data_IF_141138217877
#
_entry.id   IF_141138217877
#
_cell.length_a   1.000
_cell.length_b   1.000
_cell.length_c   1.000
_cell.angle_alpha   90.00
_cell.angle_beta   90.00
_cell.angle_gamma   90.00
#
_symmetry.space_group_name_H-M   'P 1'
#
loop_
_entity.id
_entity.type
_entity.pdbx_description
1 polymer ?
#
# COMPACT_ATOMS: atom_id res chain seq x y z
N UNK A 1 -10.21 -2.59 5.78
CA UNK A 1 -10.83 -1.79 4.06
C UNK A 1 -11.22 -0.41 4.10
N UNK A 2 -10.48 0.18 3.37
CA UNK A 2 -10.94 1.84 3.30
C UNK A 2 -11.83 2.01 2.81
N UNK A 3 -12.90 3.16 3.21
CA UNK A 3 -14.44 3.42 2.87
C UNK A 3 -13.55 4.23 0.92
N UNK A 4 -15.08 3.61 0.43
CA UNK A 4 -14.75 4.18 -1.24
C UNK A 4 -16.08 3.68 -1.73
N UNK A 5 -16.39 4.69 -2.46
CA UNK A 5 -17.32 4.54 -3.94
C UNK A 5 -16.91 5.11 -5.15
N UNK A 6 -18.21 4.80 -5.79
CA UNK A 6 -17.99 5.24 -7.12
C UNK A 6 -19.99 6.03 -7.86
N UNK A 7 -18.86 7.26 -8.24
CA UNK A 7 -20.18 8.30 -8.33
C UNK A 7 -19.68 8.85 -9.82
N UNK A 8 -20.63 9.20 -10.41
CA UNK A 8 -20.67 9.92 -11.69
C UNK A 8 -20.46 11.08 -11.91
N UNK A 9 -20.06 11.97 -12.49
CA UNK A 9 -19.52 12.85 -13.03
C UNK A 9 -20.30 14.17 -14.05
N UNK A 10 -20.26 15.12 -13.80
CA UNK A 10 -21.73 16.12 -14.66
C UNK A 10 -21.01 15.82 -15.98
N UNK A 11 -20.09 15.61 -16.78
CA UNK A 11 -19.75 15.13 -17.89
C UNK A 11 -19.99 13.53 -17.96
N UNK A 12 -20.68 12.75 -17.26
CA UNK A 12 -21.00 11.35 -17.68
C UNK A 12 -20.53 10.33 -17.25
N UNK A 13 -19.21 10.86 -16.78
CA UNK A 13 -18.07 9.58 -16.60
C UNK A 13 -18.32 8.94 -15.16
N UNK A 14 -17.58 7.70 -15.05
CA UNK A 14 -17.44 7.39 -13.89
C UNK A 14 -16.35 7.99 -12.89
N UNK A 15 -16.19 8.12 -11.56
CA UNK A 15 -14.88 8.26 -11.09
C UNK A 15 -15.20 7.21 -9.33
N UNK A 16 -13.91 6.87 -9.77
CA UNK A 16 -13.93 6.24 -8.26
C UNK A 16 -13.13 6.64 -6.72
N UNK A 17 -14.11 6.62 -5.87
CA UNK A 17 -13.27 7.80 -4.74
C UNK A 17 -12.91 6.95 -3.52
N UNK A 18 -11.59 7.41 -2.97
CA UNK A 18 -11.20 6.57 -1.87
C UNK A 18 -11.28 7.36 -0.39
N UNK A 19 -11.54 7.20 0.66
CA UNK A 19 -11.09 8.04 1.68
C UNK A 19 -9.69 7.88 2.09
N UNK A 20 -8.96 9.35 2.06
CA UNK A 20 -7.66 8.91 2.18
C UNK A 20 -7.55 8.61 4.09
N UNK A 21 -6.35 7.94 4.12
CA UNK A 21 -5.91 7.29 5.31
C UNK A 21 -5.22 7.93 6.48
N UNK A 22 -4.40 8.66 5.46
CA UNK A 22 -3.52 9.62 6.44
C UNK A 22 -3.84 11.28 6.65
N UNK A 23 -5.27 10.79 7.10
CA UNK A 23 -5.85 12.31 7.51
C UNK A 23 -7.02 11.79 8.39
N UNK A 24 -6.98 12.33 9.94
CA UNK A 24 -7.86 12.48 10.90
C UNK A 24 -8.42 13.97 11.20
N UNK A 25 -9.50 13.82 12.23
CA UNK A 25 -10.01 15.34 12.74
C UNK A 25 -8.85 16.21 13.17
N UNK A 26 -8.11 15.50 13.72
CA UNK A 26 -6.73 16.09 14.55
C UNK A 26 -5.38 16.47 13.78
N UNK A 27 -5.58 16.26 12.52
CA UNK A 27 -4.40 16.64 11.46
C UNK A 27 -3.87 15.75 10.81
N UNK A 28 -2.73 15.40 10.13
CA UNK A 28 -2.11 14.45 8.74
C UNK A 28 -1.32 13.53 9.83
N UNK A 29 -1.65 12.17 8.91
CA UNK A 29 -0.88 11.33 9.98
C UNK A 29 0.56 11.27 8.80
N UNK A 30 1.65 10.93 9.39
CA UNK A 30 2.95 10.51 8.65
C UNK A 30 2.55 9.31 7.55
N UNK A 31 2.68 9.15 6.91
CA UNK A 31 2.75 7.71 5.97
C UNK A 31 3.48 8.04 5.20
N UNK A 32 4.57 6.83 4.95
CA UNK A 32 5.73 6.17 3.94
C UNK A 32 5.28 5.57 3.01
N UNK A 33 5.81 5.08 1.90
CA UNK A 33 6.06 4.31 0.70
C UNK A 33 7.25 3.20 1.08
N UNK A 34 6.79 2.30 0.90
CA UNK A 34 8.47 1.00 0.69
C UNK A 34 9.51 1.43 0.33
N UNK A 35 9.60 2.68 -0.92
CA UNK A 35 10.74 2.97 -1.83
C UNK A 35 11.58 3.99 -0.56
N UNK A 36 10.50 4.88 0.41
CA UNK A 36 11.32 5.83 0.85
C UNK A 36 11.90 4.77 2.03
N UNK A 37 11.00 3.79 2.73
CA UNK A 37 11.60 3.21 3.71
C UNK A 37 12.40 1.93 3.37
N UNK A 38 12.95 1.39 1.76
CA UNK A 38 13.89 1.03 1.25
C UNK A 38 15.26 1.69 0.98
N UNK A 39 15.18 3.31 0.74
CA UNK A 39 16.30 4.05 0.00
C UNK A 39 15.81 3.68 -0.95
N UNK A 40 14.99 3.43 -1.87
CA UNK A 40 14.75 3.34 -3.25
C UNK A 40 14.71 4.05 -4.35
N UNK A 41 15.13 4.67 -5.16
CA UNK A 41 14.64 5.61 -6.06
C UNK A 41 13.34 4.94 -6.88
N UNK A 42 12.50 5.92 -7.24
CA UNK A 42 11.03 5.08 -8.08
C UNK A 42 11.53 4.32 -9.37
N UNK A 43 12.52 4.59 -9.48
CA UNK A 43 12.42 4.56 -10.97
C UNK A 43 12.89 2.46 -10.90
N UNK A 44 13.47 2.15 -9.61
CA UNK A 44 13.86 0.69 -8.82
C UNK A 44 12.27 0.06 -9.05
N UNK A 45 11.63 0.69 -8.97
CA UNK A 45 10.46 0.12 -8.74
C UNK A 45 9.34 -0.73 -8.95
N UNK A 46 10.31 -2.08 -10.16
CA UNK A 46 10.02 -3.16 -10.65
C UNK A 46 11.80 -4.31 -9.85
N UNK A 47 12.76 -3.96 -9.42
CA UNK A 47 13.82 -4.63 -9.14
C UNK A 47 14.00 -5.35 -7.69
N UNK A 48 12.72 -5.31 -6.89
CA UNK A 48 12.99 -5.75 -5.52
C UNK A 48 11.91 -6.50 -5.38
N UNK A 49 11.65 -7.99 -5.38
CA UNK A 49 11.24 -8.97 -4.38
C UNK A 49 10.16 -9.08 -3.43
N UNK A 50 9.25 -9.77 -3.25
CA UNK A 50 8.45 -9.26 -2.48
C UNK A 50 9.14 -9.80 -0.82
N UNK A 51 10.59 -10.76 -0.98
CA UNK A 51 10.64 -11.24 -0.32
C UNK A 51 11.69 -9.99 0.75
N UNK A 52 12.32 -9.27 -0.26
CA UNK A 52 12.99 -7.81 0.45
C UNK A 52 12.07 -7.16 1.39
N UNK A 53 10.60 -6.56 0.50
CA UNK A 53 9.49 -6.33 1.33
C UNK A 53 9.47 -6.51 2.46
N UNK A 54 9.29 -8.22 3.13
CA UNK A 54 8.51 -8.41 3.98
C UNK A 54 9.64 -8.40 5.30
N UNK A 55 11.31 -8.25 4.67
CA UNK A 55 12.43 -8.28 5.61
C UNK A 55 12.49 -6.51 6.06
N UNK A 56 12.08 -5.78 5.57
CA UNK A 56 11.83 -4.26 5.36
C UNK A 56 10.65 -4.33 6.66
N UNK A 57 9.31 -5.26 6.40
CA UNK A 57 8.44 -5.08 7.59
C UNK A 57 8.80 -5.37 8.48
N UNK A 58 9.69 -6.78 8.41
CA UNK A 58 9.98 -7.52 10.09
C UNK A 58 11.13 -6.40 10.92
N UNK A 59 12.21 -5.72 9.80
CA UNK A 59 12.88 -4.75 10.54
C UNK A 59 12.18 -3.50 11.17
N UNK A 60 11.28 -2.60 10.66
CA UNK A 60 10.83 -1.47 10.92
C UNK A 60 9.81 -1.51 11.40
N UNK A 61 9.01 -2.45 11.18
CA UNK A 61 7.62 -2.52 11.90
C UNK A 61 6.91 -2.45 13.90
N UNK A 62 6.47 -1.83 14.34
CA UNK A 62 5.87 -1.84 15.41
C UNK A 62 5.61 -3.46 15.93
N UNK A 63 4.28 -4.24 14.74
CA UNK A 63 3.88 -5.34 15.02
C UNK A 63 4.68 -5.88 13.65
N UNK A 64 5.53 -6.80 13.87
CA UNK A 64 6.13 -7.68 12.45
C UNK A 64 5.29 -8.80 12.13
N UNK A 65 5.22 -9.33 13.24
CA UNK A 65 4.38 -10.52 12.69
C UNK A 65 3.05 -10.60 12.07
N UNK A 66 2.58 -9.31 12.37
CA UNK A 66 0.77 -9.11 12.01
C UNK A 66 1.13 -8.65 10.51
N UNK A 67 1.89 -7.45 10.52
CA UNK A 67 2.27 -7.09 9.36
C UNK A 67 2.96 -8.05 8.20
N UNK A 68 3.51 -8.86 8.28
CA UNK A 68 4.35 -9.41 7.56
C UNK A 68 3.16 -10.71 7.00
N UNK A 69 2.45 -11.00 7.92
CA UNK A 69 0.39 -11.92 7.80
C UNK A 69 0.30 -10.96 6.35
N UNK A 70 -0.25 -10.07 7.11
CA UNK A 70 -1.09 -9.20 6.24
C UNK A 70 -0.57 -8.57 5.06
N UNK A 71 0.50 -8.91 4.56
CA UNK A 71 1.06 -8.93 3.54
C UNK A 71 1.35 -9.94 3.13
N UNK A 72 1.27 -11.06 3.25
CA UNK A 72 1.73 -12.36 2.66
C UNK A 72 0.25 -12.11 2.08
N UNK A 73 -1.34 -11.85 2.84
CA UNK A 73 -2.35 -12.12 2.23
C UNK A 73 -2.84 -11.01 1.05
N UNK A 74 -1.90 -10.08 0.81
CA UNK A 74 -2.39 -9.20 0.16
C UNK A 74 -1.57 -10.03 -1.56
N UNK A 75 -0.17 -10.34 -1.23
CA UNK A 75 0.49 -11.07 -2.14
C UNK A 75 -0.27 -12.14 -3.00
N UNK A 76 -0.73 -12.97 -2.34
CA UNK A 76 -1.81 -13.90 -2.64
C UNK A 76 -3.17 -13.44 -3.33
N UNK A 77 -3.59 -12.35 -2.64
CA UNK A 77 -5.01 -12.07 -3.23
C UNK A 77 -4.68 -11.52 -4.47
N UNK A 78 -3.47 -10.88 -4.68
CA UNK A 78 -3.32 -10.40 -6.21
C UNK A 78 -2.92 -11.37 -7.37
N UNK A 79 -2.15 -12.64 -6.68
CA UNK A 79 -1.34 -13.48 -7.54
C UNK A 79 -3.00 -14.48 -7.50
N UNK A 80 -4.14 -14.39 -6.93
CA UNK A 80 -5.57 -15.13 -7.03
C UNK A 80 -6.27 -14.13 -8.22
N UNK A 81 -6.11 -13.09 -8.24
CA UNK A 81 -6.91 -11.79 -9.17
C UNK A 81 -6.28 -11.36 -10.39
N UNK A 82 -5.11 -11.93 -10.30
CA UNK A 82 -4.10 -11.64 -11.87
C UNK A 82 -3.98 -10.16 -11.36
N UNK A 83 -3.64 -9.62 -10.19
CA UNK A 83 -2.85 -8.17 -10.31
C UNK A 83 -1.30 -8.09 -9.89
N UNK A 84 -0.94 -7.94 -11.26
CA UNK A 84 0.71 -7.76 -11.79
C UNK A 84 1.22 -6.33 -10.96
N UNK A 85 0.72 -5.72 -10.81
CA UNK A 85 0.58 -3.82 -10.29
C UNK A 85 0.69 -3.66 -8.99
N UNK A 86 0.76 -4.83 -8.36
CA UNK A 86 0.55 -4.49 -6.53
C UNK A 86 2.03 -4.15 -6.41
N UNK A 87 3.21 -4.08 -7.20
CA UNK A 87 4.35 -4.32 -6.47
C UNK A 87 5.26 -3.35 -5.53
N UNK A 88 4.80 -2.41 -4.45
CA UNK A 88 5.66 -1.70 -3.70
C UNK A 88 4.67 -0.50 -3.54
N UNK A 89 3.37 -0.64 -3.78
CA UNK A 89 2.80 0.24 -3.06
C UNK A 89 1.76 0.37 -1.86
N UNK A 90 2.62 -0.83 -1.10
CA UNK A 90 2.02 -1.08 0.44
C UNK A 90 2.55 0.42 0.99
N UNK A 91 1.35 1.06 1.52
CA UNK A 91 1.64 2.29 2.24
C UNK A 91 2.02 1.81 3.83
N UNK A 92 3.05 2.11 4.61
CA UNK A 92 3.73 1.89 5.61
C UNK A 92 3.29 2.55 6.69
N UNK A 93 2.04 2.42 7.30
CA UNK A 93 2.09 3.03 8.70
C UNK A 93 3.27 2.41 9.80
N UNK A 94 4.00 2.95 10.04
CA UNK A 94 5.25 3.08 10.86
C UNK A 94 5.04 3.36 12.44
#
# INVERSE_FOLDING_TARGET
MVPHSLIRLQSGNLSYLTKRIDRTPKGKLHMGDMCQLTERLTEDKYHGSYEQIAKAILRNSVNPGLDVLNFFEQVLFSFLTGNADMHRHLLVYL
#
